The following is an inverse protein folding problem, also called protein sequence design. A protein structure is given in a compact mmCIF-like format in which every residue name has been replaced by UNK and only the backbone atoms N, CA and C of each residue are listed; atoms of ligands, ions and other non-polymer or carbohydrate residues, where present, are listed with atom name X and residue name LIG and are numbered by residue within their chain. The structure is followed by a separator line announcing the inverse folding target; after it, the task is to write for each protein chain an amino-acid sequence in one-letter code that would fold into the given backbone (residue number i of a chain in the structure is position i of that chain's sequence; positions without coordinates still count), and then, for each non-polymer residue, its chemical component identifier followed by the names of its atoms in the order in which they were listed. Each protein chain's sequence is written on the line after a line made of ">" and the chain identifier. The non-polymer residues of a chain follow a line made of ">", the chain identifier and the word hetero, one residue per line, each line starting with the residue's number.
data_IF_182615819665
#
_entry.id   IF_182615819665
#
_cell.length_a   1.000
_cell.length_b   1.000
_cell.length_c   1.000
_cell.angle_alpha   90.00
_cell.angle_beta   90.00
_cell.angle_gamma   90.00
#
_symmetry.space_group_name_H-M   'P 1'
#
loop_
_entity.id
_entity.type
_entity.pdbx_description
1 polymer ?
#
# COMPACT_ATOMS: atom_id res chain seq x y z
N UNK A 1 20.44 -8.20 17.90
CA UNK A 1 19.78 -6.99 16.83
C UNK A 1 18.58 -6.03 17.79
N UNK A 2 18.74 -5.12 17.58
CA UNK A 2 17.47 -3.81 18.72
C UNK A 2 16.35 -3.80 17.82
N UNK A 3 15.37 -4.46 18.34
CA UNK A 3 13.83 -4.30 17.93
C UNK A 3 14.02 -3.19 16.93
N UNK A 4 14.19 -2.24 17.26
CA UNK A 4 13.81 -0.87 16.58
C UNK A 4 14.56 -0.87 15.57
N UNK A 5 15.40 -1.09 15.03
CA UNK A 5 16.26 -1.33 13.58
C UNK A 5 15.82 -2.61 12.93
N UNK A 6 15.28 -4.13 13.46
CA UNK A 6 14.44 -4.69 13.25
C UNK A 6 13.27 -4.03 12.32
N UNK A 7 12.22 -3.14 13.34
CA UNK A 7 11.10 -2.61 13.02
C UNK A 7 11.42 -1.59 11.64
N UNK A 8 12.13 -0.67 11.76
CA UNK A 8 12.58 0.23 10.76
C UNK A 8 13.16 -0.53 9.70
N UNK A 9 13.89 -1.28 9.43
CA UNK A 9 14.05 -2.15 8.45
C UNK A 9 13.05 -2.78 7.94
N UNK A 10 11.89 -3.24 8.61
CA UNK A 10 11.10 -3.99 7.51
C UNK A 10 10.36 -2.70 7.59
N UNK A 11 9.93 -1.62 7.97
CA UNK A 11 8.64 -0.52 7.25
C UNK A 11 9.60 0.52 5.92
N UNK A 12 11.23 -0.05 6.08
CA UNK A 12 11.68 0.61 5.01
C UNK A 12 11.82 -0.35 3.82
N UNK A 13 11.99 -1.74 3.98
CA UNK A 13 11.64 -2.66 3.20
C UNK A 13 10.31 -2.69 2.59
N UNK A 14 9.09 -2.76 3.46
CA UNK A 14 8.20 -2.53 3.20
C UNK A 14 7.79 -1.34 2.28
N UNK A 15 8.32 -0.09 2.47
CA UNK A 15 8.37 0.98 1.68
C UNK A 15 8.45 0.76 0.41
N UNK A 16 9.88 0.39 0.17
CA UNK A 16 10.44 0.12 -1.25
C UNK A 16 9.42 -0.64 -2.10
N UNK A 17 9.17 -1.53 -1.34
CA UNK A 17 8.57 -3.04 -1.92
C UNK A 17 7.04 -2.25 -2.90
N UNK A 18 6.35 -1.36 -1.95
CA UNK A 18 5.11 -0.76 -1.91
C UNK A 18 5.32 0.34 -3.12
N UNK A 19 6.56 1.07 -3.01
CA UNK A 19 6.87 2.04 -4.24
C UNK A 19 7.19 1.66 -6.00
N UNK A 20 8.17 0.52 -5.98
CA UNK A 20 8.17 -0.68 -6.87
C UNK A 20 6.44 -1.05 -7.40
N UNK A 21 5.73 -1.82 -6.82
CA UNK A 21 4.39 -1.87 -6.65
C UNK A 21 3.78 -1.00 -7.52
N UNK A 22 3.97 -0.01 -7.03
CA UNK A 22 3.40 1.57 -7.41
C UNK A 22 3.75 1.86 -8.63
N UNK A 23 5.12 1.84 -9.06
CA UNK A 23 5.55 2.57 -9.70
C UNK A 23 5.25 1.06 -11.56
N UNK A 24 4.97 -0.13 -10.83
CA UNK A 24 4.53 -1.28 -12.01
C UNK A 24 3.49 -1.17 -12.47
N UNK A 25 2.67 -0.84 -11.14
CA UNK A 25 1.04 -0.81 -11.64
C UNK A 25 0.96 0.65 -12.64
N UNK A 26 1.56 1.74 -12.22
CA UNK A 26 1.60 2.76 -13.17
C UNK A 26 1.78 2.57 -14.33
N UNK A 27 3.17 1.32 -14.65
CA UNK A 27 3.40 1.49 -15.80
C UNK A 27 2.61 0.66 -16.72
N UNK A 28 1.77 -0.53 -15.99
CA UNK A 28 0.63 -1.30 -16.58
C UNK A 28 -0.71 -0.41 -17.04
N UNK A 29 -0.68 -0.02 -15.83
CA UNK A 29 -2.11 1.30 -15.86
C UNK A 29 -1.35 2.41 -17.85
N UNK A 30 -0.78 2.76 -17.91
CA UNK A 30 -0.33 3.66 -18.81
C UNK A 30 -0.25 2.57 -20.22
N UNK A 31 -0.04 1.30 -20.60
CA UNK A 31 -0.27 0.36 -21.43
C UNK A 31 -2.05 0.22 -21.76
N UNK A 32 -2.52 0.58 -21.17
CA UNK A 32 -3.92 0.13 -20.66
C UNK A 32 -4.87 1.69 -21.86
N UNK A 33 -6.05 1.12 -22.72
CA UNK A 33 -6.61 2.22 -23.56
C UNK A 33 -7.96 2.80 -22.29
N UNK A 34 -8.86 3.31 -22.36
CA UNK A 34 -9.59 4.06 -21.92
C UNK A 34 -10.63 2.33 -21.49
N UNK A 35 -11.62 1.85 -20.56
CA UNK A 35 -12.16 0.96 -20.40
C UNK A 35 -12.75 0.42 -18.20
N UNK A 36 -13.48 -0.34 -18.25
CA UNK A 36 -13.37 -1.01 -17.20
C UNK A 36 -12.18 -1.49 -16.27
N UNK A 37 -11.40 -1.67 -17.14
CA UNK A 37 -10.23 -2.41 -16.65
C UNK A 37 -9.26 -1.13 -16.01
N UNK A 38 -8.83 -0.20 -16.84
CA UNK A 38 -7.91 0.89 -16.30
C UNK A 38 -8.70 1.42 -15.29
N UNK A 39 -9.72 1.59 -15.33
CA UNK A 39 -10.55 2.16 -14.27
C UNK A 39 -9.90 1.57 -12.85
N UNK A 40 -10.41 0.48 -12.64
CA UNK A 40 -9.70 -0.97 -11.58
C UNK A 40 -8.40 -0.36 -11.54
N UNK A 41 -7.35 -0.15 -12.29
CA UNK A 41 -6.05 -0.26 -12.60
C UNK A 41 -5.71 1.45 -11.35
N UNK A 42 -6.63 2.09 -11.58
CA UNK A 42 -6.71 3.70 -11.43
C UNK A 42 -6.71 3.30 -10.14
N UNK A 43 -8.24 2.75 -9.60
CA UNK A 43 -8.03 2.21 -7.82
C UNK A 43 -7.00 1.71 -7.45
N UNK A 44 -6.68 0.85 -8.10
CA UNK A 44 -5.68 0.56 -7.19
C UNK A 44 -4.37 0.81 -6.89
N UNK A 45 -3.80 2.36 -8.10
CA UNK A 45 -2.91 2.92 -7.79
C UNK A 45 -3.09 3.51 -6.60
N UNK A 46 -4.57 4.29 -6.69
CA UNK A 46 -4.70 4.92 -5.71
C UNK A 46 -4.58 4.17 -4.16
N UNK A 47 -4.89 3.13 -4.41
CA UNK A 47 -4.96 2.80 -2.98
C UNK A 47 -3.68 2.05 -2.70
N UNK A 48 -2.65 1.78 -3.50
CA UNK A 48 -1.11 1.84 -3.11
C UNK A 48 -1.05 3.31 -2.25
N UNK A 49 -1.10 4.37 -3.26
CA UNK A 49 -0.51 5.16 -2.95
C UNK A 49 -0.86 5.68 -1.50
N UNK A 50 -2.65 4.88 -0.63
CA UNK A 50 -2.20 5.38 0.53
C UNK A 50 -2.19 4.65 1.70
N UNK A 51 -1.55 3.25 0.95
CA UNK A 51 -0.48 2.65 2.03
C UNK A 51 1.09 3.22 2.28
N UNK A 52 1.30 3.96 1.43
CA UNK A 52 2.90 4.34 1.16
C UNK A 52 2.51 5.59 2.32
N UNK A 53 1.55 6.37 1.97
CA UNK A 53 1.22 7.41 2.75
C UNK A 53 1.12 6.84 4.37
N UNK A 54 0.74 5.86 4.75
CA UNK A 54 0.33 4.97 5.57
C UNK A 54 1.65 4.45 6.52
N UNK A 55 2.37 3.86 5.85
CA UNK A 55 4.32 3.79 6.27
C UNK A 55 4.81 4.74 6.33
N UNK A 56 5.10 6.03 5.65
CA UNK A 56 5.64 7.04 5.96
C UNK A 56 5.56 7.83 7.10
N UNK A 57 3.82 7.82 7.72
CA UNK A 57 3.37 8.09 8.72
C UNK A 57 4.13 7.43 10.10
N UNK A 58 3.73 5.63 9.60
CA UNK A 58 4.49 4.97 10.83
C UNK A 58 5.97 4.84 10.91
N UNK A 59 6.67 5.28 9.86
CA UNK A 59 7.87 5.83 9.71
C UNK A 59 8.63 6.93 10.77
N UNK A 60 7.82 7.87 10.18
CA UNK A 60 7.94 9.40 10.92
C UNK A 60 7.62 9.30 12.44
N UNK A 61 6.74 8.24 13.02
CA UNK A 61 6.16 7.70 14.34
C UNK A 61 7.35 7.09 14.78
N UNK A 62 8.08 6.16 14.25
CA UNK A 62 8.72 5.16 15.16
C UNK A 62 10.07 5.86 15.34
N UNK A 63 10.34 7.32 14.21
CA UNK A 63 11.98 7.93 14.68
C UNK A 63 11.36 8.89 15.29
N UNK A 64 10.17 9.29 15.66
CA UNK A 64 9.89 10.99 16.17
C UNK A 64 10.04 10.34 18.14
N UNK A 65 10.42 10.80 18.55
CA UNK A 65 10.45 10.89 20.28
C UNK A 65 9.10 11.16 20.90
N UNK A 66 7.88 11.50 19.98
CA UNK A 66 6.63 12.13 20.81
C UNK A 66 5.78 10.74 19.91
N UNK A 67 4.94 9.78 20.74
CA UNK A 67 3.87 8.87 20.17
C UNK A 67 2.56 9.86 19.82
N UNK A 68 2.28 10.26 18.62
CA UNK A 68 1.45 10.63 18.35
C UNK A 68 0.02 10.13 17.95
N UNK A 69 0.17 8.43 17.81
CA UNK A 69 -0.86 8.08 17.56
C UNK A 69 -0.78 6.42 18.03
N UNK A 70 -1.72 5.49 18.88
CA UNK A 70 -1.85 4.31 19.61
C UNK A 70 -0.97 3.42 18.38
N UNK A 71 -0.42 2.52 18.80
CA UNK A 71 0.40 1.94 17.94
C UNK A 71 -0.89 0.35 17.71
N UNK A 72 -1.68 0.33 18.06
CA UNK A 72 -2.94 -0.84 18.11
C UNK A 72 -3.94 0.20 16.75
N UNK A 73 -3.87 1.40 16.89
CA UNK A 73 -4.60 2.35 15.82
C UNK A 73 -4.76 1.96 15.14
N UNK A 74 -2.98 2.17 14.36
CA UNK A 74 -1.82 2.47 13.70
C UNK A 74 -1.98 0.93 12.81
N UNK A 75 -2.04 -0.08 13.75
CA UNK A 75 -1.88 -1.98 13.41
C UNK A 75 -3.10 -1.82 13.14
N UNK A 76 -4.45 -1.44 13.53
CA UNK A 76 -5.18 -1.71 12.67
C UNK A 76 -5.58 -1.38 11.83
N UNK A 77 -5.38 0.08 11.41
CA UNK A 77 -5.61 0.61 10.26
C UNK A 77 -5.10 -0.19 9.39
N UNK A 78 -3.63 -0.14 9.42
CA UNK A 78 -3.06 -1.14 8.25
C UNK A 78 -3.64 -2.24 8.01
N UNK A 79 -4.02 -2.95 8.50
CA UNK A 79 -4.72 -4.19 8.61
C UNK A 79 -6.08 -3.87 7.61
N UNK A 80 -7.22 -3.27 8.39
CA UNK A 80 -8.07 -3.15 7.59
C UNK A 80 -8.16 -2.57 5.70
N UNK A 81 -7.12 -1.45 5.82
CA UNK A 81 -6.37 -1.16 4.15
C UNK A 81 -5.99 -1.53 3.71
N UNK A 82 -5.24 -3.06 4.23
CA UNK A 82 -4.76 -4.33 3.76
C UNK A 82 -6.09 -5.50 3.22
N UNK A 83 -6.97 -5.65 3.97
CA UNK A 83 -8.25 -5.93 3.77
C UNK A 83 -8.44 -5.49 2.52
N UNK A 84 -8.87 -3.98 2.10
CA UNK A 84 -9.53 -3.27 1.44
C UNK A 84 -9.08 -3.90 0.33
N UNK A 85 -7.26 -3.54 0.24
CA UNK A 85 -6.73 -3.79 -0.83
C UNK A 85 -7.10 -5.09 -1.85
N UNK A 86 -6.64 -6.25 -0.95
CA UNK A 86 -7.06 -8.21 -1.04
C UNK A 86 -8.26 -8.46 -2.13
N UNK A 87 -9.04 -7.23 -1.30
CA UNK A 87 -10.88 -7.43 -2.18
C UNK A 87 -10.67 -6.71 -3.33
N UNK A 88 -9.57 -5.57 -3.88
CA UNK A 88 -9.71 -5.07 -4.86
C UNK A 88 -8.98 -5.52 -5.89
N UNK A 89 -8.13 -6.43 -5.60
CA UNK A 89 -6.78 -6.89 -6.07
C UNK A 89 -7.94 -8.67 -6.90
N UNK A 90 -8.38 -9.08 -5.47
CA UNK A 90 -9.62 -10.05 -5.87
C UNK A 90 -10.20 -9.95 -7.08
N UNK A 91 -11.13 -8.18 -6.87
CA UNK A 91 -11.69 -7.95 -7.63
C UNK A 91 -11.66 -7.81 -9.18
N UNK A 92 -9.63 -7.21 -9.11
CA UNK A 92 -9.18 -6.81 -10.55
C UNK A 92 -8.99 -8.37 -11.27
N UNK A 93 -8.75 -9.20 -10.48
CA UNK A 93 -8.48 -10.48 -11.54
C UNK A 93 -9.51 -10.92 -11.94
N UNK A 94 -10.19 -11.40 -11.31
CA UNK A 94 -11.72 -11.44 -11.67
C UNK A 94 -12.42 -10.65 -12.92
N UNK A 95 -12.09 -9.73 -12.70
CA UNK A 95 -12.95 -8.66 -14.14
C UNK A 95 -11.65 -9.17 -15.49
N UNK A 96 -10.11 -9.40 -14.68
CA UNK A 96 -9.51 -9.41 -16.18
C UNK A 96 -9.94 -11.12 -16.68
N UNK A 97 -10.47 -11.71 -16.00
CA UNK A 97 -10.69 -13.45 -16.21
C UNK A 97 -12.24 -13.10 -16.81
N UNK A 98 -12.75 -12.32 -17.03
CA UNK A 98 -14.01 -12.56 -17.76
C UNK A 98 -14.25 -11.42 -18.96
N UNK A 99 -12.94 -10.79 -19.45
CA UNK A 99 -12.70 -9.93 -20.62
C UNK A 99 -11.83 -10.96 -21.40
#
# INVERSE_FOLDING_TARGET
>A
MDLQLLILGLTGGGLLALFYGFFTAFEFRNTLGKGKLAEAWDKLIGMIALFILGYIAFAAQIISSKQFLDPKLISALIFFAGAIFVAAVAKLNYDVYKV
#
